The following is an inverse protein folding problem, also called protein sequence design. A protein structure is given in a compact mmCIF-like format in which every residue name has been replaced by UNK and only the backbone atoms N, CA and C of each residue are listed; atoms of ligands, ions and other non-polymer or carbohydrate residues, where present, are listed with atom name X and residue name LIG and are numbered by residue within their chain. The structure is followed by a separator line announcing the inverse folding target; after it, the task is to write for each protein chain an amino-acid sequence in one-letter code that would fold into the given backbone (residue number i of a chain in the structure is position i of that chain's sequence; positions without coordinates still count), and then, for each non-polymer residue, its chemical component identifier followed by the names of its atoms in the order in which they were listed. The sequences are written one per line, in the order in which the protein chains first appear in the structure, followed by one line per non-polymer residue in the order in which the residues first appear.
data_IF_135859683477
#
_entry.id   IF_135859683477
#
_cell.length_a   1.000
_cell.length_b   1.000
_cell.length_c   1.000
_cell.angle_alpha   90.00
_cell.angle_beta   90.00
_cell.angle_gamma   90.00
#
_symmetry.space_group_name_H-M   'P 1'
#
loop_
_entity.id
_entity.type
_entity.pdbx_description
1 polymer ?
#
# COMPACT_ATOMS: atom_id res chain seq x y z
N UNK A 1 -45.13 -31.93 69.72
CA UNK A 1 -45.25 -30.87 70.74
C UNK A 1 -44.61 -30.43 71.91
N UNK A 2 -44.37 -29.33 72.19
CA UNK A 2 -44.91 -27.57 72.41
C UNK A 2 -43.48 -27.07 71.57
N UNK A 3 -44.13 -25.93 70.95
CA UNK A 3 -44.30 -24.35 71.57
C UNK A 3 -43.60 -23.58 72.50
N UNK A 4 -43.07 -22.30 71.89
CA UNK A 4 -43.30 -20.98 72.35
C UNK A 4 -41.81 -20.63 73.46
N UNK A 5 -40.94 -19.31 73.38
CA UNK A 5 -41.19 -18.17 73.54
C UNK A 5 -39.39 -17.82 74.57
N UNK A 6 -39.08 -17.24 74.56
CA UNK A 6 -38.76 -15.45 74.32
C UNK A 6 -37.68 -15.34 74.52
N UNK A 7 -37.58 -13.80 73.49
CA UNK A 7 -36.77 -12.64 74.08
C UNK A 7 -34.93 -12.76 74.33
N UNK A 8 -34.37 -11.51 73.99
CA UNK A 8 -34.32 -10.56 73.82
C UNK A 8 -32.84 -9.94 72.74
N UNK A 9 -33.33 -8.84 71.59
CA UNK A 9 -32.77 -8.04 71.41
C UNK A 9 -31.36 -7.81 71.21
N UNK A 10 -30.87 -7.63 69.78
CA UNK A 10 -30.17 -5.71 69.10
C UNK A 10 -28.71 -5.81 69.30
N UNK A 11 -27.38 -5.83 68.66
CA UNK A 11 -27.46 -5.18 67.73
C UNK A 11 -26.04 -5.62 66.60
N UNK A 12 -26.04 -5.44 65.32
CA UNK A 12 -24.68 -4.77 64.53
C UNK A 12 -24.63 -6.33 63.55
N UNK A 13 -24.74 -6.10 62.41
CA UNK A 13 -25.01 -5.26 61.07
C UNK A 13 -23.25 -5.40 60.10
N UNK A 14 -22.90 -6.12 59.69
CA UNK A 14 -22.48 -5.98 58.79
C UNK A 14 -23.15 -6.89 57.37
N UNK A 15 -23.60 -6.10 56.26
CA UNK A 15 -24.60 -6.63 54.92
C UNK A 15 -22.80 -5.81 54.02
N UNK A 16 -22.23 -7.08 53.79
CA UNK A 16 -21.19 -7.15 52.44
C UNK A 16 -22.23 -6.67 51.20
N UNK A 17 -21.98 -4.95 51.18
CA UNK A 17 -22.09 -5.07 49.65
C UNK A 17 -20.82 -4.93 48.78
N UNK A 18 -20.83 -5.54 47.71
CA UNK A 18 -19.90 -5.28 46.97
C UNK A 18 -20.28 -4.59 45.72
N UNK A 19 -19.62 -3.23 45.96
CA UNK A 19 -19.30 -2.07 45.29
C UNK A 19 -18.71 -2.50 44.24
N UNK A 20 -19.22 -3.52 43.01
CA UNK A 20 -18.07 -3.17 41.76
C UNK A 20 -18.22 -1.83 41.23
N UNK A 21 -17.33 -1.09 41.68
CA UNK A 21 -16.34 0.06 41.18
C UNK A 21 -16.20 -0.19 39.43
N UNK A 22 -17.35 -0.45 38.54
CA UNK A 22 -16.60 -0.17 37.06
C UNK A 22 -15.83 0.93 37.05
N UNK A 23 -14.49 0.87 37.00
CA UNK A 23 -14.52 2.08 36.38
C UNK A 23 -13.41 2.05 34.89
N UNK A 24 -14.70 2.57 34.07
CA UNK A 24 -14.78 2.59 32.34
C UNK A 24 -12.91 3.06 32.41
N UNK A 25 -11.99 2.51 32.15
CA UNK A 25 -10.78 3.28 32.01
C UNK A 25 -10.97 3.78 30.42
N UNK A 26 -11.71 4.66 29.87
CA UNK A 26 -11.42 5.43 28.71
C UNK A 26 -9.45 5.22 28.34
N UNK A 27 -8.97 4.35 28.21
CA UNK A 27 -7.81 4.41 27.28
C UNK A 27 -7.93 4.98 25.68
N UNK A 28 -8.20 6.45 25.99
CA UNK A 28 -8.29 7.48 24.98
C UNK A 28 -6.91 7.42 24.35
N UNK A 29 -5.77 6.21 24.16
CA UNK A 29 -4.51 6.41 23.72
C UNK A 29 -4.13 7.02 23.13
N UNK A 30 -3.83 8.28 22.49
CA UNK A 30 -3.11 9.41 21.60
C UNK A 30 -2.18 8.57 20.99
N UNK A 31 -2.40 7.71 20.17
CA UNK A 31 -0.85 7.25 19.40
C UNK A 31 -0.52 8.03 18.68
N UNK A 32 0.58 8.91 19.38
CA UNK A 32 1.38 10.23 18.99
C UNK A 32 2.55 9.24 18.49
N UNK A 33 2.02 8.80 17.13
CA UNK A 33 2.99 8.16 15.97
C UNK A 33 3.88 9.70 16.04
N UNK A 34 5.37 9.24 16.10
CA UNK A 34 6.35 10.53 15.75
C UNK A 34 6.09 11.15 13.86
N UNK A 35 5.12 12.74 14.27
CA UNK A 35 4.54 13.30 13.08
C UNK A 35 6.04 13.89 12.36
N UNK A 36 6.33 13.40 11.37
CA UNK A 36 7.64 13.97 10.45
C UNK A 36 7.50 15.64 10.83
N UNK A 37 8.76 15.89 11.40
CA UNK A 37 8.89 17.34 11.63
C UNK A 37 9.01 18.13 10.32
N UNK A 38 8.14 19.57 10.04
CA UNK A 38 7.80 19.67 9.32
C UNK A 38 9.26 20.33 8.38
N UNK A 39 9.96 19.41 7.42
CA UNK A 39 11.02 19.25 5.95
C UNK A 39 9.64 19.79 5.22
N UNK A 40 10.32 21.06 4.55
CA UNK A 40 9.54 21.82 3.25
C UNK A 40 10.41 21.00 2.21
N UNK A 41 9.68 20.16 2.12
CA UNK A 41 9.95 19.16 0.52
C UNK A 41 10.49 20.10 -0.58
N UNK A 42 11.90 19.68 -0.90
CA UNK A 42 12.53 20.41 -2.27
C UNK A 42 11.83 20.15 -3.42
N UNK A 43 10.86 19.20 -3.31
CA UNK A 43 9.91 18.81 -4.64
C UNK A 43 8.27 19.07 -4.38
N UNK A 44 7.83 19.62 -5.58
CA UNK A 44 6.04 20.02 -4.87
C UNK A 44 5.33 19.24 -6.28
N UNK A 45 4.23 18.37 -5.78
CA UNK A 45 3.33 18.18 -7.02
C UNK A 45 3.08 19.49 -8.10
N UNK A 46 3.26 18.97 -9.51
CA UNK A 46 3.08 19.99 -10.52
C UNK A 46 2.23 19.49 -11.70
N UNK A 47 1.18 18.80 -11.43
CA UNK A 47 0.30 17.91 -12.21
C UNK A 47 -0.88 17.86 -11.31
N UNK A 48 -2.16 17.74 -12.01
CA UNK A 48 -3.22 17.60 -11.41
C UNK A 48 -3.70 16.48 -12.10
N UNK A 49 -4.31 15.30 -11.51
CA UNK A 49 -5.54 13.90 -12.24
C UNK A 49 -5.62 14.33 -13.60
N UNK A 50 -6.00 13.78 -13.97
CA UNK A 50 -6.70 14.05 -15.21
C UNK A 50 -8.15 12.59 -15.20
N UNK A 51 -8.99 13.27 -14.45
CA UNK A 51 -9.71 12.32 -14.06
C UNK A 51 -10.71 12.06 -15.37
N UNK A 52 -11.31 10.45 -15.55
CA UNK A 52 -11.78 10.24 -16.55
C UNK A 52 -13.53 9.77 -16.11
N UNK A 53 -13.75 8.78 -17.03
CA UNK A 53 -15.70 8.56 -16.55
C UNK A 53 -15.09 7.21 -16.00
N UNK A 54 -15.94 6.48 -15.55
CA UNK A 54 -16.41 4.74 -14.87
C UNK A 54 -16.43 3.99 -15.91
N UNK A 55 -17.43 4.67 -17.05
CA UNK A 55 -17.65 3.82 -18.38
C UNK A 55 -16.61 4.16 -19.70
N UNK A 56 -15.39 4.30 -19.23
CA UNK A 56 -14.35 4.52 -20.13
C UNK A 56 -13.66 2.61 -20.36
N UNK A 57 -13.51 2.53 -21.57
CA UNK A 57 -13.22 1.39 -22.18
C UNK A 57 -11.26 1.08 -21.41
N UNK A 58 -10.46 2.22 -21.56
CA UNK A 58 -9.26 2.08 -21.16
C UNK A 58 -9.55 2.90 -19.35
N UNK A 59 -8.45 2.18 -18.63
CA UNK A 59 -8.05 2.40 -17.61
C UNK A 59 -7.77 3.98 -17.63
N UNK A 60 -8.58 4.89 -16.56
CA UNK A 60 -8.75 6.05 -16.39
C UNK A 60 -8.37 6.44 -15.02
N UNK A 61 -8.38 7.74 -14.50
CA UNK A 61 -8.69 8.36 -13.06
C UNK A 61 -9.76 8.45 -12.63
N UNK A 62 -9.95 7.10 -11.56
CA UNK A 62 -11.62 7.37 -11.22
C UNK A 62 -11.47 6.95 -9.45
N UNK A 63 -12.37 8.00 -8.74
CA UNK A 63 -12.33 7.32 -7.42
C UNK A 63 -14.14 6.89 -7.25
N UNK A 64 -14.93 6.28 -7.30
CA UNK A 64 -16.48 5.97 -7.04
C UNK A 64 -17.33 6.34 -5.53
N UNK A 65 -16.05 6.04 -4.63
CA UNK A 65 -16.78 6.27 -3.11
C UNK A 65 -15.50 6.01 -2.15
N UNK A 66 -14.34 5.98 -2.32
CA UNK A 66 -13.51 5.89 -1.30
C UNK A 66 -12.89 7.35 -0.96
N UNK A 67 -13.06 7.41 0.66
CA UNK A 67 -13.34 8.72 1.72
C UNK A 67 -11.81 8.76 1.96
N UNK A 68 -11.04 9.88 2.46
CA UNK A 68 -9.68 9.63 3.24
C UNK A 68 -10.00 9.94 4.41
N UNK A 69 -10.85 10.64 4.68
CA UNK A 69 -10.78 11.55 6.39
C UNK A 69 -11.68 9.83 7.15
N UNK A 70 -12.45 9.23 6.70
CA UNK A 70 -12.94 7.65 7.63
C UNK A 70 -11.63 7.32 7.94
N UNK A 71 -10.39 7.03 6.88
CA UNK A 71 -9.66 5.59 6.38
C UNK A 71 -8.65 5.91 7.74
N UNK A 72 -8.62 4.21 8.72
CA UNK A 72 -8.11 4.37 9.57
C UNK A 72 -6.78 3.30 9.37
N UNK A 73 -7.07 2.38 8.62
CA UNK A 73 -6.15 1.00 8.10
C UNK A 73 -6.06 0.97 6.43
N UNK A 74 -4.84 1.01 5.88
CA UNK A 74 -4.22 0.84 4.50
C UNK A 74 -3.47 -0.64 4.77
N UNK A 75 -4.20 -1.30 4.06
CA UNK A 75 -3.59 -2.91 3.61
C UNK A 75 -2.85 -2.56 2.32
N UNK A 76 -1.75 -3.15 2.44
CA UNK A 76 -0.98 -2.22 1.11
C UNK A 76 -0.31 -3.66 -0.06
N UNK A 77 -1.05 -4.22 -1.02
CA UNK A 77 0.13 -5.14 -1.97
C UNK A 77 0.41 -4.27 -3.15
N UNK A 78 1.50 -5.51 -3.30
CA UNK A 78 2.74 -4.81 -3.86
C UNK A 78 4.13 -5.07 -4.54
N UNK A 79 4.80 -4.51 -5.19
CA UNK A 79 6.11 -4.57 -5.38
C UNK A 79 7.08 -3.84 -4.68
N UNK A 80 8.48 -3.67 -5.28
CA UNK A 80 9.48 -2.77 -4.99
C UNK A 80 9.03 -1.49 -4.80
N UNK A 81 7.99 -0.64 -5.68
CA UNK A 81 7.57 0.76 -5.39
C UNK A 81 6.57 1.03 -4.14
N UNK A 82 6.66 -0.29 -3.43
CA UNK A 82 5.48 -0.46 -2.01
C UNK A 82 5.92 -0.77 -1.09
N UNK A 83 6.69 -1.78 -1.29
CA UNK A 83 7.39 -2.64 -0.35
C UNK A 83 8.68 -1.73 0.88
N UNK A 84 7.88 -1.76 2.26
CA UNK A 84 8.69 -1.26 3.02
C UNK A 84 9.70 -2.44 3.99
N UNK A 85 9.76 -3.54 3.70
CA UNK A 85 10.13 -4.86 4.73
C UNK A 85 9.47 -5.17 5.70
N UNK A 86 8.38 -4.96 5.80
CA UNK A 86 7.46 -5.23 7.18
C UNK A 86 6.64 -6.48 6.88
N UNK A 87 6.13 -7.29 5.70
CA UNK A 87 5.53 -8.34 5.35
C UNK A 87 3.85 -8.32 6.73
N UNK A 88 3.35 -7.35 6.34
CA UNK A 88 2.49 -7.08 7.65
C UNK A 88 2.02 -6.66 8.91
N UNK A 89 3.71 -6.67 9.20
CA UNK A 89 4.21 -6.47 10.36
C UNK A 89 4.68 -4.81 10.31
N UNK A 90 5.18 -4.34 11.53
CA UNK A 90 5.63 -3.15 12.06
C UNK A 90 6.84 -3.11 11.27
N UNK A 91 6.73 -2.46 9.90
CA UNK A 91 8.19 -1.69 9.11
C UNK A 91 9.97 -1.31 10.47
N UNK A 92 11.14 -1.54 10.00
CA UNK A 92 12.36 -1.24 10.62
C UNK A 92 12.19 0.54 10.45
N UNK A 93 12.84 1.25 11.08
CA UNK A 93 12.70 2.80 10.47
C UNK A 93 13.61 2.98 9.15
N UNK A 94 12.93 3.92 8.17
CA UNK A 94 13.65 4.41 7.15
C UNK A 94 14.95 5.00 7.48
N UNK A 95 16.09 4.36 7.68
CA UNK A 95 17.55 4.84 7.71
C UNK A 95 18.25 4.05 6.93
N UNK A 96 18.93 4.72 6.60
CA UNK A 96 20.23 4.55 5.53
C UNK A 96 21.24 3.72 6.20
N UNK A 97 21.52 2.80 5.43
CA UNK A 97 23.25 2.11 5.99
C UNK A 97 23.64 2.01 4.98
N UNK A 98 24.81 2.73 5.10
CA UNK A 98 25.84 2.90 3.61
C UNK A 98 26.78 1.46 3.96
N UNK A 99 27.18 0.69 2.90
CA UNK A 99 27.13 1.45 1.41
C UNK A 99 25.60 0.89 0.95
N UNK A 100 24.82 0.21 1.47
CA UNK A 100 23.48 -0.20 1.22
C UNK A 100 22.44 0.85 0.39
N UNK A 101 22.19 0.96 -0.99
CA UNK A 101 21.34 1.35 -1.33
C UNK A 101 19.74 1.96 -0.98
N UNK A 102 19.57 0.86 0.11
CA UNK A 102 18.13 0.68 0.49
C UNK A 102 17.83 1.01 1.82
N UNK A 103 16.53 2.06 1.86
CA UNK A 103 16.24 2.40 3.55
C UNK A 103 15.85 1.21 3.98
N UNK A 104 16.12 0.98 5.34
CA UNK A 104 15.29 -0.16 6.20
C UNK A 104 16.30 -0.94 7.22
N UNK A 105 15.65 -2.01 6.86
CA UNK A 105 16.57 -2.74 7.56
C UNK A 105 18.03 -3.22 6.97
N UNK A 106 19.31 -2.95 7.60
CA UNK A 106 20.35 -3.85 6.89
C UNK A 106 20.70 -5.32 6.90
N UNK A 107 19.26 -5.77 7.42
CA UNK A 107 19.59 -7.30 7.07
C UNK A 107 18.59 -8.61 6.65
N UNK A 108 17.52 -8.21 5.86
CA UNK A 108 16.84 -8.46 5.23
C UNK A 108 16.49 -8.16 4.15
N UNK A 109 16.38 -9.20 3.19
CA UNK A 109 16.16 -8.96 1.55
C UNK A 109 14.85 -7.92 1.36
N UNK A 110 13.72 -8.12 2.13
CA UNK A 110 12.67 -7.03 2.08
C UNK A 110 12.98 -5.89 2.78
N UNK A 111 13.18 -4.40 1.84
CA UNK A 111 13.62 -3.54 2.49
C UNK A 111 12.51 -2.31 1.32
N UNK A 112 13.13 -1.18 1.90
CA UNK A 112 12.77 0.15 1.17
C UNK A 112 13.78 -0.12 -0.44
N UNK A 113 13.15 -0.12 -1.37
CA UNK A 113 13.69 0.22 -2.69
C UNK A 113 13.66 1.36 -3.30
N UNK A 114 14.74 2.33 -2.03
CA UNK A 114 14.59 3.92 -1.81
C UNK A 114 15.57 4.20 -0.72
N UNK A 115 15.65 5.64 -0.86
CA UNK A 115 16.40 6.52 0.34
C UNK A 115 15.71 6.59 1.32
N UNK A 116 14.21 6.59 1.72
CA UNK A 116 13.62 6.79 2.42
C UNK A 116 12.20 6.31 2.86
N UNK A 117 11.18 6.96 3.19
CA UNK A 117 9.84 6.13 3.61
C UNK A 117 9.52 6.13 1.71
N UNK A 118 8.75 5.29 1.15
CA UNK A 118 7.83 4.68 0.50
C UNK A 118 6.57 5.31 0.31
N UNK A 119 5.66 5.22 -0.38
CA UNK A 119 4.26 6.16 -1.14
C UNK A 119 3.16 5.77 0.08
N UNK A 120 2.80 4.41 0.17
CA UNK A 120 1.98 3.64 1.14
C UNK A 120 2.68 4.23 2.33
N UNK A 121 3.75 4.47 3.21
CA UNK A 121 3.92 4.80 4.43
C UNK A 121 3.72 6.65 4.41
N UNK A 122 4.22 7.42 3.62
CA UNK A 122 3.71 8.50 3.70
C UNK A 122 2.01 8.55 3.61
N UNK A 123 1.49 8.32 2.57
CA UNK A 123 -0.42 8.37 2.69
C UNK A 123 -0.46 7.82 4.13
N UNK A 124 -0.14 6.52 4.83
CA UNK A 124 -0.42 5.85 5.76
C UNK A 124 -0.28 6.95 7.07
N UNK A 125 1.28 7.93 7.18
CA UNK A 125 1.51 8.91 8.41
C UNK A 125 0.43 10.45 7.97
N UNK A 126 0.33 10.62 6.54
CA UNK A 126 -0.70 11.74 6.31
C UNK A 126 -2.23 11.62 6.72
N UNK A 127 -2.66 10.35 6.59
CA UNK A 127 -4.04 10.07 7.10
C UNK A 127 -4.08 9.37 8.78
N UNK A 128 -3.01 9.44 9.17
CA UNK A 128 -2.72 8.96 10.95
C UNK A 128 -3.50 7.41 10.37
N UNK A 129 -3.34 6.89 9.38
CA UNK A 129 -3.55 5.30 9.44
C UNK A 129 -2.72 4.14 10.14
N UNK A 130 -3.10 3.10 10.75
CA UNK A 130 -2.36 2.07 10.48
C UNK A 130 -1.77 1.59 9.18
N UNK A 131 -0.86 1.01 9.19
CA UNK A 131 -0.50 0.21 7.78
C UNK A 131 -0.21 -0.70 7.77
N UNK A 132 -0.92 -1.64 7.40
CA UNK A 132 -0.28 -3.42 6.79
C UNK A 132 0.07 -3.53 5.51
N UNK A 133 1.19 -3.21 5.69
CA UNK A 133 2.00 -3.53 4.02
C UNK A 133 2.59 -5.09 3.92
N UNK A 134 2.02 -5.88 2.75
CA UNK A 134 2.41 -7.07 2.54
C UNK A 134 3.41 -7.26 1.47
N UNK A 135 3.36 -6.10 0.50
CA UNK A 135 4.28 -5.54 -0.22
C UNK A 135 5.42 -6.15 -0.60
N UNK A 136 6.29 -7.07 -1.50
CA UNK A 136 7.58 -7.65 -1.35
C UNK A 136 8.40 -6.54 -2.73
N UNK A 137 9.79 -6.45 -2.85
CA UNK A 137 10.20 -5.99 -3.66
C UNK A 137 10.83 -7.13 -4.97
N UNK A 138 10.45 -7.07 -5.64
CA UNK A 138 10.74 -7.27 -6.85
C UNK A 138 9.12 -8.29 -7.41
N UNK A 139 8.05 -8.46 -6.34
CA UNK A 139 7.29 -9.07 -6.50
C UNK A 139 6.14 -9.28 -8.28
N UNK A 140 5.99 -10.35 -8.77
CA UNK A 140 4.85 -10.67 -9.80
C UNK A 140 3.67 -10.96 -9.54
N UNK A 141 2.86 -10.78 -9.54
CA UNK A 141 1.16 -11.20 -9.86
C UNK A 141 1.21 -12.59 -9.47
N UNK A 142 1.83 -13.39 -10.73
CA UNK A 142 1.99 -14.93 -10.57
C UNK A 142 3.11 -15.45 -10.80
N UNK A 143 3.76 -16.11 -10.19
CA UNK A 143 5.00 -17.29 -10.33
C UNK A 143 4.44 -17.64 -11.88
N UNK A 144 4.05 -18.77 -12.29
CA UNK A 144 3.62 -19.11 -12.83
C UNK A 144 3.49 -18.62 -14.37
N UNK A 145 3.32 -17.08 -14.45
CA UNK A 145 2.27 -16.77 -15.60
C UNK A 145 4.05 -16.20 -16.57
N UNK A 146 5.30 -16.35 -15.57
CA UNK A 146 6.35 -15.77 -16.63
C UNK A 146 7.03 -16.69 -17.03
N UNK A 147 8.12 -16.95 -18.15
CA UNK A 147 9.03 -18.29 -18.53
C UNK A 147 9.71 -18.09 -17.50
N UNK A 148 10.32 -17.00 -16.88
CA UNK A 148 11.52 -16.62 -16.04
C UNK A 148 11.00 -16.93 -14.29
N UNK A 149 10.30 -16.83 -13.90
CA UNK A 149 9.76 -16.62 -12.68
C UNK A 149 8.88 -18.23 -12.67
N UNK A 150 8.26 -18.70 -13.44
CA UNK A 150 7.53 -19.83 -13.27
C UNK A 150 8.43 -21.17 -13.10
N UNK A 151 8.32 -21.77 -11.24
CA UNK A 151 8.93 -23.01 -10.90
C UNK A 151 8.53 -24.45 -12.03
N UNK A 152 7.68 -24.39 -13.05
CA UNK A 152 7.16 -25.12 -14.18
C UNK A 152 8.49 -25.23 -15.11
N UNK A 153 9.45 -24.15 -15.03
CA UNK A 153 10.42 -23.98 -15.93
C UNK A 153 11.81 -24.02 -15.05
N UNK A 154 12.74 -25.17 -15.67
CA UNK A 154 13.36 -25.55 -15.62
C UNK A 154 14.79 -24.40 -14.93
N UNK A 155 14.90 -23.26 -15.67
CA UNK A 155 15.32 -22.40 -15.59
C UNK A 155 14.83 -20.76 -14.75
N UNK A 156 13.50 -21.31 -14.42
CA UNK A 156 12.68 -20.41 -13.51
C UNK A 156 12.72 -19.94 -12.11
N UNK A 157 13.09 -19.29 -11.94
CA UNK A 157 13.91 -18.25 -10.28
C UNK A 157 12.52 -17.42 -9.66
N UNK A 158 11.27 -18.64 -9.30
CA UNK A 158 10.26 -17.89 -8.03
C UNK A 158 10.37 -16.65 -7.57
N UNK A 159 9.56 -16.06 -7.17
CA UNK A 159 9.47 -14.66 -6.54
C UNK A 159 8.13 -14.99 -5.72
N UNK A 160 8.62 -13.61 -4.38
CA UNK A 160 6.87 -13.72 -3.72
C UNK A 160 6.49 -12.83 -5.12
N UNK A 161 4.93 -13.15 -4.54
CA UNK A 161 3.67 -13.12 -5.32
C UNK A 161 2.65 -12.75 -5.31
N UNK A 162 1.71 -11.69 -5.37
CA UNK A 162 0.36 -11.46 -5.66
C UNK A 162 -0.58 -12.16 -4.78
N UNK A 163 -0.13 -13.98 -5.36
CA UNK A 163 -0.92 -15.03 -4.66
C UNK A 163 -0.38 -15.10 -3.40
N UNK A 164 1.10 -15.41 -2.85
CA UNK A 164 2.04 -15.39 -1.78
C UNK A 164 1.24 -14.78 -0.60
N UNK A 165 1.51 -12.93 -0.98
CA UNK A 165 1.39 -11.95 -0.30
C UNK A 165 -0.48 -11.54 -0.17
N UNK A 166 -1.52 -12.10 -1.09
CA UNK A 166 -2.88 -12.49 -0.61
C UNK A 166 -2.99 -13.04 0.60
N UNK A 167 -2.44 -14.54 0.45
CA UNK A 167 -2.51 -15.54 1.25
C UNK A 167 -1.86 -15.43 2.51
N UNK A 168 -1.06 -14.63 2.87
CA UNK A 168 -0.18 -14.28 3.94
C UNK A 168 -1.37 -13.31 4.72
N UNK A 169 -1.80 -12.50 4.16
CA UNK A 169 -2.85 -11.49 4.86
C UNK A 169 -4.46 -12.58 4.88
N UNK A 170 -4.86 -13.35 4.39
CA UNK A 170 -5.76 -14.21 4.79
C UNK A 170 -5.65 -14.83 6.20
N UNK A 171 -4.22 -15.68 6.01
CA UNK A 171 -3.91 -16.31 7.02
C UNK A 171 -3.47 -15.91 8.62
N UNK A 172 -2.95 -14.70 8.31
CA UNK A 172 -2.23 -13.90 9.54
C UNK A 172 -3.19 -12.49 9.60
N UNK A 173 -2.56 -11.83 8.66
CA UNK A 173 -3.62 -10.15 8.58
C UNK A 173 -4.47 -10.36 9.52
N UNK A 174 -5.88 -10.14 8.75
CA UNK A 174 -6.80 -10.26 8.85
C UNK A 174 -7.60 -10.62 10.55
N UNK A 175 -6.83 -11.71 10.93
CA UNK A 175 -7.12 -11.93 12.27
C UNK A 175 -6.63 -11.40 13.15
N UNK A 176 -5.38 -10.81 13.70
CA UNK A 176 -4.25 -9.99 13.90
C UNK A 176 -4.60 -8.89 13.88
N UNK A 177 -5.59 -8.09 13.31
CA UNK A 177 -6.15 -6.90 12.85
C UNK A 177 -7.73 -6.42 12.89
N UNK A 178 -7.96 -5.78 13.84
CA UNK A 178 -9.77 -5.17 13.67
C UNK A 178 -10.05 -4.17 12.43
N UNK A 179 -10.26 -5.16 11.47
CA UNK A 179 -10.65 -4.60 9.99
C UNK A 179 -12.01 -3.92 10.26
N UNK A 180 -12.20 -2.65 9.88
CA UNK A 180 -13.55 -2.04 9.81
C UNK A 180 -13.74 -1.48 8.26
N UNK A 181 -14.51 -1.81 7.64
CA UNK A 181 -14.74 -1.86 5.76
C UNK A 181 -15.14 -0.64 5.94
N UNK A 182 -15.65 0.55 6.22
CA UNK A 182 -15.51 1.68 5.85
C UNK A 182 -14.46 2.69 6.52
N UNK A 183 -13.35 2.10 7.31
CA UNK A 183 -12.08 2.54 7.50
C UNK A 183 -10.78 2.10 7.09
N UNK A 184 -11.24 0.79 6.33
CA UNK A 184 -10.14 0.34 5.47
C UNK A 184 -9.76 0.40 4.27
N UNK A 185 -8.78 0.59 3.66
CA UNK A 185 -8.70 0.90 2.26
C UNK A 185 -7.45 0.05 1.92
N UNK A 186 -7.62 -0.67 0.96
CA UNK A 186 -6.49 -1.68 0.30
C UNK A 186 -6.13 -1.12 -0.82
N UNK A 187 -4.93 -1.15 -0.76
CA UNK A 187 -3.95 -0.71 -2.19
C UNK A 187 -3.38 -1.69 -3.07
N UNK A 188 -3.70 -1.89 -4.26
CA UNK A 188 -2.67 -2.77 -4.47
C UNK A 188 -1.58 -2.57 -6.02
N UNK A 189 -0.98 -2.64 -6.06
CA UNK A 189 0.27 -1.78 -7.27
C UNK A 189 1.27 -3.31 -7.74
N UNK A 190 0.74 -3.58 -8.65
CA UNK A 190 1.93 -4.38 -9.35
C UNK A 190 1.74 -4.32 -11.51
N UNK A 191 2.40 -4.63 -11.97
CA UNK A 191 2.57 -4.60 -12.92
C UNK A 191 4.38 -4.41 -13.69
N UNK A 192 5.27 -3.60 -13.14
CA UNK A 192 6.67 -3.15 -13.32
C UNK A 192 7.18 -4.70 -13.07
N UNK A 193 7.22 -5.56 -12.63
CA UNK A 193 7.98 -6.94 -12.07
C UNK A 193 7.33 -7.74 -13.43
N UNK A 194 6.02 -7.80 -13.84
CA UNK A 194 5.31 -8.02 -15.05
C UNK A 194 5.68 -7.70 -16.40
N UNK A 195 6.02 -6.81 -16.59
CA UNK A 195 6.08 -6.38 -17.91
C UNK A 195 8.02 -6.22 -17.74
N UNK A 196 8.80 -6.51 -16.99
CA UNK A 196 10.18 -7.34 -16.71
C UNK A 196 10.20 -8.26 -17.06
N UNK A 197 9.74 -9.25 -16.69
CA UNK A 197 9.52 -10.58 -16.57
C UNK A 197 8.61 -10.87 -18.12
N UNK A 198 8.16 -10.79 -18.62
CA UNK A 198 6.91 -11.14 -19.99
C UNK A 198 8.57 -10.37 -21.08
N UNK A 199 9.03 -9.09 -20.53
CA UNK A 199 10.09 -8.62 -21.62
C UNK A 199 11.27 -9.92 -22.02
N UNK A 200 11.65 -10.19 -20.38
CA UNK A 200 12.86 -11.27 -20.46
C UNK A 200 12.80 -12.28 -21.30
N UNK A 201 11.68 -13.00 -21.03
CA UNK A 201 12.11 -14.28 -21.54
C UNK A 201 10.04 -14.86 -21.95
N UNK A 202 8.81 -13.91 -22.23
CA UNK A 202 7.57 -14.04 -22.08
C UNK A 202 6.88 -14.61 -20.89
N UNK A 203 5.52 -14.41 -21.28
CA UNK A 203 4.75 -15.60 -20.44
C UNK A 203 3.27 -15.61 -20.93
N UNK A 204 2.18 -15.70 -20.28
CA UNK A 204 0.85 -15.95 -20.03
C UNK A 204 -0.15 -14.68 -19.08
N UNK A 205 -0.10 -13.13 -19.77
CA UNK A 205 -0.75 -12.12 -19.43
C UNK A 205 -2.04 -12.34 -19.28
N UNK A 206 -2.70 -13.49 -19.66
CA UNK A 206 -4.14 -14.21 -19.61
C UNK A 206 -4.17 -14.31 -18.22
N UNK A 207 -3.37 -15.53 -17.60
CA UNK A 207 -2.83 -16.20 -16.58
C UNK A 207 -2.85 -14.75 -15.08
N UNK A 208 -1.89 -13.81 -15.75
CA UNK A 208 -1.63 -12.95 -15.05
C UNK A 208 -2.96 -12.25 -14.31
N UNK A 209 -3.71 -11.94 -15.83
CA UNK A 209 -4.98 -11.17 -15.30
C UNK A 209 -5.67 -11.85 -13.86
N UNK A 210 -6.29 -13.46 -14.92
CA UNK A 210 -7.21 -14.33 -14.27
C UNK A 210 -6.42 -14.02 -12.86
N UNK A 211 -5.08 -14.24 -12.18
CA UNK A 211 -4.77 -14.60 -11.21
C UNK A 211 -5.31 -12.94 -10.52
N UNK A 212 -4.99 -11.89 -11.18
CA UNK A 212 -5.14 -10.38 -10.43
C UNK A 212 -6.87 -10.50 -10.24
N UNK A 213 -7.48 -10.57 -10.84
CA UNK A 213 -9.14 -10.43 -10.46
C UNK A 213 -9.61 -11.38 -9.86
N UNK A 214 -8.98 -12.68 -9.44
CA UNK A 214 -8.99 -13.90 -8.53
C UNK A 214 -8.71 -13.39 -7.40
N UNK A 215 -7.70 -12.91 -6.84
CA UNK A 215 -7.37 -11.85 -5.56
C UNK A 215 -7.84 -10.76 -5.19
N UNK A 216 -8.21 -9.79 -6.21
CA UNK A 216 -9.03 -9.18 -6.30
C UNK A 216 -10.78 -9.66 -5.40
N UNK A 217 -11.12 -10.71 -6.24
CA UNK A 217 -12.50 -11.61 -5.82
C UNK A 217 -12.20 -11.81 -4.46
N UNK A 218 -11.29 -12.93 -3.96
CA UNK A 218 -10.76 -13.38 -2.20
C UNK A 218 -10.56 -12.17 -1.35
N UNK A 219 -10.08 -10.88 -2.00
CA UNK A 219 -10.03 -9.56 -0.74
C UNK A 219 -11.61 -9.58 -0.53
N UNK A 220 -12.72 -8.82 -1.76
CA UNK A 220 -13.86 -8.48 -1.41
C UNK A 220 -14.70 -9.63 -0.54
N UNK A 221 -14.84 -10.89 -0.88
CA UNK A 221 -15.39 -12.08 -0.35
C UNK A 221 -14.72 -11.97 1.00
N UNK A 222 -13.82 -11.10 1.27
CA UNK A 222 -13.23 -11.12 2.96
C UNK A 222 -13.52 -10.26 3.54
N UNK A 223 -14.39 -9.14 3.02
CA UNK A 223 -14.94 -8.01 3.41
C UNK A 223 -14.32 -6.58 3.03
N UNK A 224 -13.34 -6.74 1.95
CA UNK A 224 -12.74 -5.21 1.51
C UNK A 224 -13.89 -4.84 0.04
N UNK A 225 -14.16 -3.45 0.94
CA UNK A 225 -15.19 -2.45 0.45
C UNK A 225 -14.43 -1.00 -0.53
N UNK A 226 -13.23 -0.60 -0.04
CA UNK A 226 -12.35 0.37 -0.47
C UNK A 226 -11.38 -0.33 -1.29
N UNK A 227 -10.89 -0.39 -2.55
CA UNK A 227 -9.71 -1.30 -3.63
C UNK A 227 -9.63 -0.38 -4.19
N UNK A 228 -8.19 0.75 -3.73
CA UNK A 228 -7.54 1.32 -4.68
C UNK A 228 -6.17 0.30 -5.41
N UNK A 229 -6.48 0.28 -7.09
CA UNK A 229 -5.38 -0.10 -7.84
C UNK A 229 -4.65 1.18 -8.29
N UNK A 230 -3.03 1.45 -8.03
CA UNK A 230 -2.45 1.90 -8.67
C UNK A 230 -1.25 1.38 -9.88
N UNK A 231 -1.98 2.18 -11.06
CA UNK A 231 -1.58 1.58 -12.93
C UNK A 231 -0.28 2.18 -12.44
N UNK A 232 0.32 1.57 -13.32
CA UNK A 232 2.08 1.68 -14.41
C UNK A 232 2.46 3.13 -14.06
N UNK A 233 3.74 3.79 -14.10
CA UNK A 233 4.30 5.01 -13.99
C UNK A 233 4.74 4.98 -15.60
N UNK A 234 4.67 3.97 -16.73
CA UNK A 234 4.53 4.55 -18.15
C UNK A 234 3.84 3.07 -19.13
N UNK A 235 3.60 3.89 -20.28
CA UNK A 235 3.26 2.64 -21.59
C UNK A 235 3.76 1.92 -21.52
N UNK A 236 3.57 0.59 -21.37
CA UNK A 236 3.43 -0.61 -22.21
C UNK A 236 2.32 -1.10 -22.95
N UNK A 237 1.99 -1.81 -24.04
CA UNK A 237 1.08 -2.52 -24.53
C UNK A 237 0.58 -3.68 -23.90
N UNK A 238 1.50 -4.46 -23.51
CA UNK A 238 1.41 -5.66 -22.63
C UNK A 238 0.45 -5.27 -21.34
N UNK A 239 0.86 -4.00 -20.39
CA UNK A 239 0.47 -3.38 -18.75
C UNK A 239 -1.14 -2.49 -19.19
N UNK A 240 -1.07 -2.22 -20.80
CA UNK A 240 -1.88 -1.16 -20.47
C UNK A 240 -3.19 -2.05 -20.66
N UNK A 241 -2.55 -3.14 -21.44
CA UNK A 241 -3.74 -4.12 -21.84
C UNK A 241 -4.14 -5.20 -20.29
N UNK A 242 -3.30 -5.64 -20.01
CA UNK A 242 -3.80 -6.07 -18.81
C UNK A 242 -4.97 -4.61 -17.47
N UNK A 243 -4.21 -3.80 -17.75
CA UNK A 243 -4.83 -2.49 -16.58
C UNK A 243 -6.13 -2.22 -16.98
N UNK A 244 -6.32 -2.02 -18.16
CA UNK A 244 -7.82 -1.76 -19.15
C UNK A 244 -8.78 -2.93 -18.66
N UNK A 245 -8.25 -4.10 -18.74
CA UNK A 245 -8.98 -5.47 -17.97
C UNK A 245 -9.25 -5.37 -16.70
N UNK A 246 -8.29 -5.37 -15.73
CA UNK A 246 -8.80 -4.83 -14.24
C UNK A 246 -9.57 -3.62 -13.56
N UNK A 247 -9.78 -2.79 -15.03
CA UNK A 247 -10.03 -2.15 -14.66
C UNK A 247 -12.28 -2.31 -15.07
N UNK A 248 -12.11 -2.66 -15.77
CA UNK A 248 -13.34 -3.45 -16.54
C UNK A 248 -14.20 -3.67 -15.61
N UNK A 249 -13.40 -4.96 -14.60
CA UNK A 249 -13.35 -5.94 -13.59
C UNK A 249 -13.87 -5.30 -12.55
N UNK A 250 -13.38 -3.99 -12.31
CA UNK A 250 -13.43 -3.01 -11.15
C UNK A 250 -14.74 -2.44 -10.83
N UNK A 251 -15.12 -1.85 -12.64
CA UNK A 251 -16.24 -1.09 -13.00
C UNK A 251 -16.98 -2.35 -12.46
N UNK A 252 -17.07 -3.69 -13.22
CA UNK A 252 -18.14 -4.51 -12.91
C UNK A 252 -18.42 -5.13 -11.42
N UNK A 253 -17.63 -4.77 -10.83
CA UNK A 253 -17.77 -5.08 -9.00
C UNK A 253 -18.12 -3.73 -8.45
N UNK A 254 -17.96 -2.89 -8.93
CA UNK A 254 -18.79 -1.27 -8.31
C UNK A 254 -20.05 -1.82 -8.58
N UNK A 255 -20.70 -1.99 -9.88
CA UNK A 255 -21.87 -2.34 -10.55
C UNK A 255 -22.81 -3.16 -9.42
N UNK A 256 -22.23 -4.65 -9.30
CA UNK A 256 -22.64 -5.80 -9.06
C UNK A 256 -22.70 -5.78 -7.45
N UNK A 257 -21.35 -5.04 -6.66
CA UNK A 257 -21.52 -5.80 -5.52
C UNK A 257 -21.18 -3.96 -4.30
N UNK A 258 -20.95 -3.05 -5.13
CA UNK A 258 -21.27 -2.26 -4.51
C UNK A 258 -19.50 -1.54 -3.93
N UNK A 259 -18.79 -2.47 -4.02
CA UNK A 259 -17.42 -1.86 -3.53
C UNK A 259 -16.67 -0.84 -4.42
N UNK A 260 -16.40 0.09 -3.67
CA UNK A 260 -15.69 1.50 -4.12
C UNK A 260 -14.65 0.89 -4.60
N UNK A 261 -14.05 1.79 -5.99
CA UNK A 261 -12.99 1.84 -6.18
C UNK A 261 -12.30 2.72 -6.83
N UNK A 262 -11.21 2.89 -6.24
CA UNK A 262 -10.38 3.82 -7.10
C UNK A 262 -9.12 3.69 -8.31
N UNK A 263 -8.88 3.77 -9.49
CA UNK A 263 -8.07 3.79 -9.96
C UNK A 263 -6.74 5.01 -10.74
N UNK A 264 -5.63 4.60 -10.56
CA UNK A 264 -4.42 5.65 -9.95
C UNK A 264 -3.38 5.55 -11.39
N UNK A 265 -3.60 6.27 -12.23
CA UNK A 265 -2.59 6.17 -13.11
C UNK A 265 -1.07 6.85 -13.23
N UNK A 266 -0.09 6.51 -12.26
CA UNK A 266 1.35 6.70 -12.58
C UNK A 266 1.82 7.63 -13.71
N UNK A 267 1.05 6.97 -15.03
CA UNK A 267 2.09 7.20 -15.95
C UNK A 267 2.36 8.90 -16.30
N UNK A 268 0.79 9.72 -15.73
CA UNK A 268 0.24 11.04 -15.96
C UNK A 268 1.62 11.85 -15.22
N UNK A 269 1.69 11.63 -13.70
CA UNK A 269 2.75 11.78 -13.29
C UNK A 269 3.60 11.79 -13.58
N UNK A 270 4.51 10.63 -13.85
CA UNK A 270 5.72 10.20 -14.74
C UNK A 270 6.21 11.25 -15.88
N UNK A 271 4.96 10.91 -16.86
CA UNK A 271 5.14 11.54 -17.97
C UNK A 271 5.54 13.51 -17.80
N UNK A 272 4.51 14.15 -16.80
CA UNK A 272 4.66 15.11 -16.35
C UNK A 272 5.83 15.55 -16.21
N UNK A 273 6.55 14.80 -15.26
CA UNK A 273 8.18 14.39 -14.36
C UNK A 273 9.35 14.77 -15.50
N UNK A 274 9.02 14.16 -16.53
CA UNK A 274 10.15 13.64 -17.45
C UNK A 274 10.27 14.68 -18.59
N UNK A 275 9.07 14.71 -18.44
CA UNK A 275 8.90 16.65 -19.88
C UNK A 275 9.39 17.86 -19.35
N UNK A 276 8.98 17.95 -17.56
CA UNK A 276 9.25 18.77 -17.44
C UNK A 276 9.50 18.90 -15.28
N UNK A 277 10.89 18.22 -15.87
CA UNK A 277 11.22 18.35 -14.28
C UNK A 277 11.10 19.27 -13.10
N UNK A 278 11.95 20.61 -13.96
CA UNK A 278 11.77 21.62 -13.27
C UNK A 278 10.80 21.93 -12.68
N UNK A 279 9.47 22.01 -12.88
CA UNK A 279 8.56 22.35 -12.31
C UNK A 279 7.80 21.60 -11.67
N UNK A 280 8.59 20.97 -11.47
CA UNK A 280 8.59 19.86 -9.98
C UNK A 280 9.56 19.79 -8.94
N UNK A 281 10.72 20.80 -9.11
CA UNK A 281 11.74 21.34 -8.33
C UNK A 281 13.02 19.63 -8.97
N UNK A 282 12.57 18.85 -9.67
CA UNK A 282 13.59 17.95 -9.78
C UNK A 282 14.98 18.90 -10.57
N UNK A 283 16.30 18.16 -10.80
CA UNK A 283 17.55 18.83 -11.65
C UNK A 283 18.14 18.03 -11.59
N UNK A 284 19.46 18.03 -12.81
CA UNK A 284 20.59 17.28 -12.41
C UNK A 284 19.91 16.30 -13.44
N UNK A 285 20.87 14.56 -12.79
CA UNK A 285 20.14 13.45 -13.81
C UNK A 285 19.18 13.38 -12.24
N UNK A 286 18.18 12.88 -13.92
CA UNK A 286 17.27 11.77 -13.21
C UNK A 286 17.51 10.74 -12.00
N UNK A 287 18.23 10.07 -12.31
CA UNK A 287 18.87 8.75 -11.20
C UNK A 287 19.75 9.37 -10.45
N UNK A 288 19.60 8.96 -8.95
CA UNK A 288 21.01 9.31 -8.06
C UNK A 288 22.14 8.83 -8.34
N UNK A 289 21.91 7.42 -8.20
CA UNK A 289 22.52 6.11 -8.47
C UNK A 289 23.27 5.36 -9.14
N UNK A 290 24.28 5.31 -9.73
CA UNK A 290 24.92 4.57 -10.76
C UNK A 290 24.65 3.20 -10.78
N UNK A 291 24.40 2.38 -9.75
CA UNK A 291 24.05 1.50 -9.61
C UNK A 291 23.22 0.36 -8.58
N UNK A 292 22.39 -0.02 -8.40
CA UNK A 292 21.80 -0.94 -7.75
C UNK A 292 22.06 -1.76 -6.17
N UNK A 293 23.09 -1.88 -6.15
CA UNK A 293 23.84 -2.40 -5.55
C UNK A 293 24.70 -1.59 -4.42
N UNK A 294 25.05 -0.47 -4.69
CA UNK A 294 26.03 0.66 -3.61
C UNK A 294 25.38 2.18 -4.41
N UNK A 295 25.65 2.72 -2.58
CA UNK A 295 25.67 4.42 -2.67
C UNK A 295 26.67 4.88 -3.13
N UNK A 296 27.84 4.32 -3.63
CA UNK A 296 29.43 4.72 -3.78
C UNK A 296 28.98 5.35 -5.11
N UNK A 297 29.19 6.47 -4.94
CA UNK A 297 29.53 7.03 -6.76
C UNK A 297 28.24 8.00 -6.72
N UNK A 298 27.19 7.56 -5.94
CA UNK A 298 25.90 8.67 -6.26
C UNK A 298 26.05 9.89 -6.11
N UNK A 299 24.88 10.51 -6.48
CA UNK A 299 24.88 11.96 -6.45
C UNK A 299 25.03 13.05 -5.77
N UNK A 300 25.64 14.18 -5.48
CA UNK A 300 25.56 14.97 -4.67
C UNK A 300 24.58 15.49 -3.54
N UNK A 301 23.63 15.97 -4.63
CA UNK A 301 21.80 16.57 -4.50
C UNK A 301 20.50 14.73 -4.58
N UNK A 302 20.75 13.84 -3.53
CA UNK A 302 19.82 12.62 -4.37
C UNK A 302 18.27 13.70 -3.45
N UNK A 303 17.89 14.72 -3.06
CA UNK A 303 16.58 15.37 -2.85
C UNK A 303 15.84 15.84 -4.13
N UNK A 304 16.66 16.38 -5.26
CA UNK A 304 16.56 16.72 -6.30
C UNK A 304 16.52 15.78 -7.54
N UNK A 305 16.26 14.37 -6.72
CA UNK A 305 16.45 13.33 -8.30
C UNK A 305 15.01 12.49 -8.31
N UNK A 306 14.55 12.37 -9.19
CA UNK A 306 12.76 11.35 -9.56
C UNK A 306 13.49 10.09 -9.03
N UNK A 307 15.04 9.82 -9.46
CA UNK A 307 15.03 7.98 -9.17
C UNK A 307 16.47 7.93 -8.59
N UNK A 308 16.15 7.33 -7.07
CA UNK A 308 17.38 7.11 -6.41
C UNK A 308 18.22 5.82 -6.66
N UNK A 309 17.78 4.44 -6.58
CA UNK A 309 18.21 3.52 -7.09
C UNK A 309 18.27 3.38 -8.55
N UNK A 310 18.53 3.25 -9.51
CA UNK A 310 18.47 2.57 -11.24
C UNK A 310 16.55 2.10 -10.91
N UNK A 311 15.51 2.58 -11.63
CA UNK A 311 14.38 2.51 -11.79
C UNK A 311 13.48 2.72 -10.84
N UNK A 312 14.09 2.81 -9.53
CA UNK A 312 13.38 3.25 -8.11
C UNK A 312 12.54 4.43 -7.82
N UNK A 313 11.78 5.35 -7.52
CA UNK A 313 11.91 6.76 -7.29
C UNK A 313 12.85 6.66 -5.61
N UNK A 314 12.82 8.46 -5.92
CA UNK A 314 13.67 9.30 -4.15
C UNK A 314 12.09 9.01 -3.83
N UNK A 315 12.97 8.62 -2.26
CA UNK A 315 11.86 9.02 -1.24
C UNK A 315 10.76 10.36 -1.31
N UNK A 316 11.30 11.72 -2.20
CA UNK A 316 10.71 12.55 -2.51
C UNK A 316 9.76 12.67 -3.60
N UNK A 317 10.26 11.20 -4.55
CA UNK A 317 9.56 10.74 -5.79
C UNK A 317 8.23 10.26 -5.18
N UNK A 318 8.77 9.07 -4.08
CA UNK A 318 7.43 8.41 -3.54
C UNK A 318 6.88 9.33 -3.03
N UNK A 319 7.02 10.27 -1.61
CA UNK A 319 5.98 11.71 -1.88
C UNK A 319 5.04 11.83 -2.66
N UNK A 320 5.62 12.34 -3.69
CA UNK A 320 4.63 12.74 -5.04
C UNK A 320 3.64 11.99 -5.14
N UNK A 321 3.94 10.26 -5.55
CA UNK A 321 3.17 9.49 -5.79
C UNK A 321 1.68 9.38 -4.58
N UNK A 322 2.42 9.67 -3.05
CA UNK A 322 1.50 9.90 -1.99
C UNK A 322 0.04 10.97 -2.52
N UNK A 323 0.66 12.12 -2.90
CA UNK A 323 0.37 13.61 -2.92
C UNK A 323 -0.61 13.23 -4.24
N UNK A 324 0.04 12.90 -5.39
CA UNK A 324 -1.04 12.16 -6.58
C UNK A 324 -2.15 11.52 -6.09
N UNK A 325 -1.87 10.39 -5.95
CA UNK A 325 -2.90 8.99 -5.16
C UNK A 325 -4.40 10.00 -4.68
N UNK A 326 -3.86 10.60 -3.66
CA UNK A 326 -4.60 11.31 -3.15
C UNK A 326 -5.49 12.39 -3.56
N UNK A 327 -4.97 13.03 -4.60
CA UNK A 327 -5.61 14.28 -5.30
C UNK A 327 -6.36 13.73 -6.47
N UNK A 328 -6.03 11.92 -6.75
CA UNK A 328 -7.21 11.31 -7.43
C UNK A 328 -8.06 10.80 -6.59
N UNK A 329 -8.21 10.40 -5.10
CA UNK A 329 -9.10 9.94 -4.48
C UNK A 329 -10.11 11.21 -4.49
N UNK A 330 -9.35 12.51 -3.95
CA UNK A 330 -10.44 13.44 -3.95
C UNK A 330 -11.36 14.73 -5.02
N UNK A 331 -10.03 14.27 -5.63
CA UNK A 331 -11.07 15.22 -7.32
C UNK A 331 -11.29 13.88 -8.32
N UNK A 332 -11.02 12.98 -8.27
CA UNK A 332 -11.56 12.51 -9.47
C UNK A 332 -13.17 11.41 -9.31
N UNK A 333 -13.72 12.12 -8.05
CA UNK A 333 -14.81 11.19 -7.90
C UNK A 333 -16.17 11.30 -8.95
N UNK A 334 -16.73 9.97 -8.89
CA UNK A 334 -17.36 9.67 -9.91
C UNK A 334 -19.22 8.85 -9.55
#
# INVERSE_FOLDING_TARGET
MPILQSCSKILLGFSLISVMLISQINAQGQMNFPVTVNITSPVTLAVQPLCGALSSENSTEVNTGILLSPTRTIVAFGDSWTSNGANGTVPVPPIMWPPSPSAGSQFTENRRASNGFIWVEDMANELSAKLLNYAWGGAVIDNLAYNTTSPLNATGVPRTDFVAETSLFLQQGRFLDALVPNETLYTISFGINDDGQFKLAGGNMTLAYETYITKLGELQANGATNILVQGMYKHTPEIDLLQNQIFAYLRESNAVNGTNIAFVNLERLFDTIASNPSAFGYRGNATCLISANTIVGGCNDPEHSVFWIPGHPSQNSHRLISEYTMAVLDQCTV
#
